data_IF_156261629528
#
_entry.id   IF_156261629528
#
_cell.length_a   1.000
_cell.length_b   1.000
_cell.length_c   1.000
_cell.angle_alpha   90.00
_cell.angle_beta   90.00
_cell.angle_gamma   90.00
#
_symmetry.space_group_name_H-M   'P 1'
#
loop_
_entity.id
_entity.type
_entity.pdbx_description
1 polymer ?
#
# COMPACT_ATOMS: atom_id res chain seq x y z
N UNK A 1 -102.33 -7.62 94.45
CA UNK A 1 -100.84 -7.91 94.38
C UNK A 1 -100.30 -8.32 92.92
N UNK A 2 -100.80 -8.48 91.53
CA UNK A 2 -101.25 -9.30 90.61
C UNK A 2 -100.16 -7.84 89.33
N UNK A 3 -100.85 -6.47 89.82
CA UNK A 3 -100.76 -5.59 89.11
C UNK A 3 -99.23 -4.38 89.04
N UNK A 4 -98.74 -4.66 90.59
CA UNK A 4 -97.53 -4.23 90.66
C UNK A 4 -96.71 -4.95 90.11
N UNK A 5 -97.08 -6.49 90.49
CA UNK A 5 -95.82 -7.23 89.72
C UNK A 5 -95.38 -7.25 88.29
N UNK A 6 -96.73 -6.64 87.44
CA UNK A 6 -96.90 -6.68 86.01
C UNK A 6 -95.91 -5.34 85.89
N UNK A 7 -96.38 -3.98 86.68
CA UNK A 7 -95.70 -2.81 86.71
C UNK A 7 -93.81 -2.58 86.81
N UNK A 8 -93.84 -3.89 87.78
CA UNK A 8 -92.40 -4.45 87.99
C UNK A 8 -91.27 -4.61 86.92
N UNK A 9 -92.36 -5.61 86.70
CA UNK A 9 -91.64 -6.17 85.28
C UNK A 9 -91.56 -5.55 84.13
N UNK A 10 -92.56 -5.18 83.42
CA UNK A 10 -92.37 -3.96 82.30
C UNK A 10 -91.41 -2.39 83.02
N UNK A 11 -91.38 -2.01 84.52
CA UNK A 11 -89.68 -1.38 84.43
C UNK A 11 -88.75 -2.16 84.27
N UNK A 12 -88.53 -3.65 84.59
CA UNK A 12 -87.82 -4.34 84.37
C UNK A 12 -87.44 -4.11 82.89
N UNK A 13 -88.19 -4.51 81.81
CA UNK A 13 -88.11 -4.78 80.49
C UNK A 13 -87.31 -3.21 79.63
N UNK A 14 -88.60 -2.07 80.27
CA UNK A 14 -88.08 -0.94 79.73
C UNK A 14 -86.65 -0.53 80.25
N UNK A 15 -85.72 -0.74 81.31
CA UNK A 15 -84.69 -0.45 81.33
C UNK A 15 -83.44 -1.61 81.05
N UNK A 16 -83.82 -2.66 80.88
CA UNK A 16 -83.43 -3.64 79.86
C UNK A 16 -83.28 -2.90 78.06
N UNK A 17 -84.16 -2.57 77.97
CA UNK A 17 -84.60 -1.99 76.27
C UNK A 17 -83.48 -0.81 76.30
N UNK A 18 -83.18 0.03 77.56
CA UNK A 18 -82.96 1.06 77.03
C UNK A 18 -81.20 0.83 77.57
N UNK A 19 -81.08 -0.47 77.82
CA UNK A 19 -79.57 -0.58 78.02
C UNK A 19 -79.11 -1.19 76.78
N UNK A 20 -79.77 -2.20 76.11
CA UNK A 20 -79.83 -2.20 74.66
C UNK A 20 -79.53 -1.52 73.92
N UNK A 21 -80.33 -0.21 73.54
CA UNK A 21 -80.46 0.89 72.59
C UNK A 21 -78.91 1.50 73.30
N UNK A 22 -78.77 1.68 74.40
CA UNK A 22 -77.74 2.46 75.18
C UNK A 22 -76.21 1.38 74.20
N UNK A 23 -76.43 0.22 74.07
CA UNK A 23 -75.56 -0.57 73.69
C UNK A 23 -75.02 -0.74 72.43
N UNK A 24 -76.11 -0.95 71.58
CA UNK A 24 -76.53 -0.21 70.22
C UNK A 24 -75.99 0.94 69.39
N UNK A 25 -76.46 1.97 70.03
CA UNK A 25 -75.30 3.40 69.38
C UNK A 25 -73.78 3.43 70.53
N UNK A 26 -73.85 2.51 71.20
CA UNK A 26 -72.07 2.64 71.38
C UNK A 26 -71.40 1.74 70.40
N UNK A 27 -71.83 0.45 69.80
CA UNK A 27 -71.52 -0.08 68.47
C UNK A 27 -71.61 0.20 67.31
N UNK A 28 -72.52 1.24 67.32
CA UNK A 28 -72.96 1.97 65.82
C UNK A 28 -71.75 2.99 65.68
N UNK A 29 -71.61 3.71 66.80
CA UNK A 29 -70.42 4.67 67.22
C UNK A 29 -68.89 4.31 67.25
N UNK A 30 -68.55 2.84 67.48
CA UNK A 30 -67.57 2.29 67.22
C UNK A 30 -67.25 1.88 65.65
N UNK A 31 -68.49 1.43 65.33
CA UNK A 31 -68.08 0.93 63.53
C UNK A 31 -68.07 2.14 62.82
N UNK A 32 -68.41 3.28 62.98
CA UNK A 32 -68.23 4.61 62.66
C UNK A 32 -66.69 5.11 62.77
N UNK A 33 -66.43 5.35 64.19
CA UNK A 33 -65.04 5.41 63.89
C UNK A 33 -64.19 4.26 63.66
N UNK A 34 -64.22 3.50 63.22
CA UNK A 34 -63.27 2.36 62.78
C UNK A 34 -63.39 2.35 61.47
N UNK A 35 -64.69 2.84 60.93
CA UNK A 35 -64.81 2.77 59.19
C UNK A 35 -63.99 4.19 59.04
N UNK A 36 -64.01 5.24 59.72
CA UNK A 36 -63.28 6.62 59.57
C UNK A 36 -61.97 6.62 59.88
N UNK A 37 -61.61 5.76 60.36
CA UNK A 37 -60.22 5.33 60.61
C UNK A 37 -59.67 4.55 59.92
N UNK A 38 -60.73 3.56 59.12
CA UNK A 38 -60.00 2.65 58.28
C UNK A 38 -59.86 3.46 56.84
N UNK A 39 -61.30 4.70 56.25
CA UNK A 39 -60.70 5.35 55.36
C UNK A 39 -59.77 6.65 55.54
N UNK A 40 -59.20 6.76 56.58
CA UNK A 40 -58.05 7.47 56.47
C UNK A 40 -57.04 6.94 56.50
N UNK A 41 -56.95 5.57 56.73
CA UNK A 41 -55.64 5.26 56.65
C UNK A 41 -55.62 4.70 55.49
N UNK A 42 -56.41 4.12 54.45
CA UNK A 42 -56.65 4.07 52.92
C UNK A 42 -56.26 4.90 51.91
N UNK A 43 -56.81 6.66 52.68
CA UNK A 43 -56.75 7.47 51.96
C UNK A 43 -54.99 7.96 51.73
N UNK A 44 -54.19 7.15 53.34
CA UNK A 44 -52.72 7.85 53.64
C UNK A 44 -52.28 7.24 52.77
N UNK A 45 -52.52 5.73 52.67
CA UNK A 45 -51.92 4.43 51.71
C UNK A 45 -51.79 4.84 50.11
N UNK A 46 -53.10 5.47 49.81
CA UNK A 46 -52.77 5.83 48.54
C UNK A 46 -52.50 7.31 47.93
N UNK A 47 -52.18 8.30 49.07
CA UNK A 47 -51.35 9.16 48.86
C UNK A 47 -50.03 9.02 48.76
N UNK A 48 -49.80 7.94 49.77
CA UNK A 48 -47.77 7.37 49.77
C UNK A 48 -47.85 6.78 48.59
N UNK A 49 -48.68 5.89 47.95
CA UNK A 49 -48.51 4.97 46.17
C UNK A 49 -48.47 5.47 45.20
N UNK A 50 -48.92 6.90 45.50
CA UNK A 50 -48.95 7.95 44.42
C UNK A 50 -47.48 8.91 44.32
N UNK A 51 -47.29 9.28 45.38
CA UNK A 51 -45.99 9.84 45.81
C UNK A 51 -44.79 8.87 45.38
N UNK A 52 -44.75 7.60 45.65
CA UNK A 52 -43.87 6.88 45.75
C UNK A 52 -43.65 6.74 43.39
N UNK A 53 -45.06 6.39 42.94
CA UNK A 53 -45.35 6.65 41.79
C UNK A 53 -44.98 7.32 40.87
N UNK A 54 -45.20 8.58 41.44
CA UNK A 54 -44.31 9.85 40.88
C UNK A 54 -42.96 9.75 40.90
N UNK A 55 -42.51 9.35 42.38
CA UNK A 55 -40.82 9.56 42.05
C UNK A 55 -39.86 8.62 40.95
N UNK A 56 -40.97 7.83 40.85
CA UNK A 56 -39.90 6.44 40.47
C UNK A 56 -40.65 7.01 38.63
N UNK A 57 -41.56 7.75 38.34
CA UNK A 57 -41.99 8.10 36.90
C UNK A 57 -40.71 9.41 36.99
N UNK A 58 -40.70 10.61 37.76
CA UNK A 58 -39.87 11.41 37.55
C UNK A 58 -38.11 10.63 37.36
N UNK A 59 -37.57 9.46 38.33
CA UNK A 59 -36.71 8.87 37.94
C UNK A 59 -36.34 8.01 36.32
N UNK A 60 -37.42 7.66 35.87
CA UNK A 60 -37.35 7.47 34.66
C UNK A 60 -37.27 7.96 33.52
N UNK A 61 -38.10 9.13 33.62
CA UNK A 61 -37.81 9.97 32.98
C UNK A 61 -36.40 10.89 32.41
N UNK A 62 -35.72 11.30 33.74
CA UNK A 62 -34.54 11.63 33.74
C UNK A 62 -33.35 10.20 33.05
N UNK A 63 -33.60 9.06 33.14
CA UNK A 63 -33.10 8.30 32.58
C UNK A 63 -33.53 8.24 31.42
N UNK A 64 -34.45 8.15 30.88
CA UNK A 64 -34.70 8.39 29.40
C UNK A 64 -33.78 9.20 28.26
N UNK A 65 -34.84 10.73 28.84
CA UNK A 65 -33.56 12.03 29.26
C UNK A 65 -32.20 11.98 29.11
N UNK A 66 -31.49 11.35 29.23
CA UNK A 66 -30.05 11.09 29.59
C UNK A 66 -29.58 10.19 28.66
N UNK A 67 -30.46 9.36 28.29
CA UNK A 67 -30.39 7.52 27.22
C UNK A 67 -30.32 8.58 26.09
N UNK A 68 -31.22 9.36 26.18
CA UNK A 68 -31.51 9.93 24.32
C UNK A 68 -30.76 10.86 24.16
N UNK A 69 -30.04 11.88 24.88
CA UNK A 69 -28.70 12.77 24.62
C UNK A 69 -27.80 11.63 24.31
N UNK A 70 -27.63 10.80 25.13
CA UNK A 70 -26.09 9.77 24.83
C UNK A 70 -26.72 9.39 23.16
N UNK A 71 -27.92 8.54 23.39
CA UNK A 71 -27.85 8.63 21.42
C UNK A 71 -27.58 9.00 20.80
N UNK A 72 -27.90 10.52 20.69
CA UNK A 72 -27.74 11.70 19.96
C UNK A 72 -26.46 11.86 19.93
N UNK A 73 -25.64 12.06 20.71
CA UNK A 73 -23.82 11.82 20.60
C UNK A 73 -23.58 11.27 19.87
N UNK A 74 -23.59 9.73 19.79
CA UNK A 74 -23.18 8.74 19.23
C UNK A 74 -23.87 8.82 18.05
N UNK A 75 -25.01 8.98 17.49
CA UNK A 75 -25.25 9.62 16.01
C UNK A 75 -24.37 10.38 15.59
N UNK A 76 -24.24 11.43 16.08
CA UNK A 76 -23.19 12.69 15.46
C UNK A 76 -22.09 12.76 15.22
N UNK A 77 -21.53 11.60 16.61
CA UNK A 77 -20.26 10.89 16.09
C UNK A 77 -19.63 9.89 15.28
N UNK A 78 -21.43 8.99 15.07
CA UNK A 78 -20.53 7.80 13.91
C UNK A 78 -21.20 8.50 12.46
N UNK A 79 -21.34 9.70 12.37
CA UNK A 79 -22.06 10.28 11.12
C UNK A 79 -20.95 11.13 10.97
N UNK A 80 -20.35 11.94 11.93
CA UNK A 80 -18.55 12.55 11.57
C UNK A 80 -17.63 11.49 10.87
N UNK A 81 -17.43 10.42 11.77
CA UNK A 81 -16.64 9.13 11.16
C UNK A 81 -17.20 8.75 10.47
N UNK A 82 -18.16 8.61 9.49
CA UNK A 82 -18.61 7.88 8.39
C UNK A 82 -18.28 9.23 7.32
N UNK A 83 -18.04 10.38 7.69
CA UNK A 83 -17.63 11.30 6.66
C UNK A 83 -16.27 11.41 6.64
N UNK A 84 -15.59 11.62 7.80
CA UNK A 84 -13.91 11.20 7.36
C UNK A 84 -13.76 9.95 7.03
N UNK A 85 -14.33 8.65 6.96
CA UNK A 85 -14.66 7.17 6.42
C UNK A 85 -14.20 7.79 4.41
N UNK A 86 -15.18 8.39 4.73
CA UNK A 86 -15.70 8.99 2.79
C UNK A 86 -14.39 9.35 2.23
N UNK A 87 -13.55 10.79 3.16
CA UNK A 87 -12.27 11.57 2.87
C UNK A 87 -11.60 10.45 2.80
N UNK A 88 -11.22 9.68 3.77
CA UNK A 88 -9.87 8.87 3.41
C UNK A 88 -9.72 8.01 2.52
N UNK A 89 -11.29 7.11 1.99
CA UNK A 89 -11.46 6.57 0.97
C UNK A 89 -11.17 7.14 -0.60
N UNK A 90 -11.53 8.87 -0.40
CA UNK A 90 -11.35 9.61 -1.45
C UNK A 90 -9.66 10.13 -2.08
N UNK A 91 -9.68 9.85 -1.33
CA UNK A 91 -7.96 10.25 -0.84
C UNK A 91 -6.68 9.10 -1.57
N UNK A 92 -7.26 7.97 -0.92
CA UNK A 92 -6.80 6.92 -1.53
C UNK A 92 -7.08 6.66 -2.73
N UNK A 93 -7.97 6.62 -2.90
CA UNK A 93 -8.43 6.29 -4.43
C UNK A 93 -7.53 7.29 -5.36
N UNK A 94 -7.83 8.58 -5.39
CA UNK A 94 -6.89 9.50 -6.04
C UNK A 94 -5.33 9.30 -5.91
N UNK A 95 -4.79 8.58 -4.58
CA UNK A 95 -3.02 8.43 -4.69
C UNK A 95 -3.07 7.32 -5.36
N UNK A 96 -3.78 5.88 -5.26
CA UNK A 96 -4.02 4.96 -5.82
C UNK A 96 -4.10 5.39 -7.40
N UNK A 97 -4.82 6.31 -8.21
CA UNK A 97 -4.93 6.15 -9.48
C UNK A 97 -3.67 6.71 -9.80
N UNK A 98 -3.28 7.86 -9.74
CA UNK A 98 -1.73 8.39 -9.52
C UNK A 98 -0.63 7.85 -9.58
N UNK A 99 -0.41 6.65 -8.80
CA UNK A 99 0.14 5.63 -8.52
C UNK A 99 0.51 4.64 -10.16
N UNK A 100 -0.90 4.40 -9.98
CA UNK A 100 -1.36 3.33 -11.12
C UNK A 100 -0.74 4.32 -12.66
N UNK A 101 -1.09 5.54 -12.49
CA UNK A 101 -0.37 6.04 -14.07
C UNK A 101 0.80 6.27 -13.88
N UNK A 102 1.84 7.03 -13.10
CA UNK A 102 2.76 6.56 -12.87
C UNK A 102 3.92 5.30 -13.47
N UNK A 103 3.26 4.08 -12.70
CA UNK A 103 3.45 2.78 -12.98
C UNK A 103 3.39 2.68 -14.87
N UNK A 104 2.15 3.04 -15.39
CA UNK A 104 2.32 2.83 -17.02
C UNK A 104 2.83 3.64 -17.29
N UNK A 105 3.41 5.02 -17.05
CA UNK A 105 4.17 5.99 -17.78
C UNK A 105 5.60 5.17 -17.70
N UNK A 106 5.79 4.53 -16.43
CA UNK A 106 7.45 4.13 -16.36
C UNK A 106 7.55 3.05 -17.36
N UNK A 107 6.50 1.60 -17.12
CA UNK A 107 6.67 0.91 -17.79
C UNK A 107 6.87 1.02 -19.47
N UNK A 108 6.17 2.29 -20.12
CA UNK A 108 6.47 2.95 -21.65
C UNK A 108 8.15 3.42 -21.79
N UNK A 109 8.62 3.88 -20.89
CA UNK A 109 9.81 4.61 -20.71
C UNK A 109 10.32 3.52 -21.18
N UNK A 110 10.12 2.44 -20.09
CA UNK A 110 11.22 0.90 -20.34
C UNK A 110 11.41 0.10 -21.61
N UNK A 111 10.01 0.35 -21.64
CA UNK A 111 9.89 -0.36 -23.93
C UNK A 111 10.71 0.59 -24.29
N UNK A 112 10.78 2.15 -24.16
CA UNK A 112 11.47 2.89 -24.90
C UNK A 112 12.86 2.89 -24.93
N UNK A 113 12.99 2.53 -23.85
CA UNK A 113 14.95 1.92 -23.57
C UNK A 113 15.24 0.89 -24.20
N UNK A 114 14.63 0.09 -23.92
CA UNK A 114 14.23 -1.32 -24.70
C UNK A 114 14.71 -1.35 -26.10
N UNK A 115 13.34 -0.80 -26.75
CA UNK A 115 14.38 -0.49 -28.23
C UNK A 115 15.12 0.36 -28.74
N UNK A 116 15.77 1.37 -27.96
CA UNK A 116 16.91 2.42 -27.94
C UNK A 116 17.91 1.14 -27.84
N UNK A 117 17.98 0.53 -26.86
CA UNK A 117 19.23 -0.08 -26.69
C UNK A 117 19.45 -1.62 -27.91
N UNK A 118 18.09 -2.29 -28.46
CA UNK A 118 18.82 -2.56 -29.70
C UNK A 118 18.88 -2.08 -31.13
N UNK A 119 18.46 -0.93 -31.06
CA UNK A 119 18.91 0.15 -32.10
C UNK A 119 20.36 0.44 -31.87
N UNK A 120 20.65 0.61 -30.79
CA UNK A 120 22.43 1.20 -31.08
C UNK A 120 23.00 -0.58 -30.88
N UNK A 121 22.63 -1.35 -30.97
CA UNK A 121 23.43 -2.35 -30.99
C UNK A 121 23.28 -2.90 -32.33
N UNK A 122 22.75 -2.95 -33.04
CA UNK A 122 22.27 -2.85 -34.76
C UNK A 122 23.20 -1.67 -35.23
N UNK A 123 23.26 -0.51 -34.55
CA UNK A 123 23.96 0.33 -34.97
C UNK A 123 25.49 0.58 -35.05
N UNK A 124 25.64 -0.42 -33.89
CA UNK A 124 27.32 -0.76 -33.41
C UNK A 124 27.98 -2.04 -34.56
N UNK A 125 26.72 -3.17 -34.62
CA UNK A 125 27.24 -3.56 -35.56
C UNK A 125 27.42 -3.45 -37.02
N UNK A 126 26.40 -2.93 -37.47
CA UNK A 126 26.82 -2.10 -38.96
C UNK A 126 28.00 -1.68 -39.10
N UNK A 127 28.31 -1.09 -38.22
CA UNK A 127 29.52 -0.17 -37.72
C UNK A 127 30.60 -0.94 -37.69
N UNK A 128 30.81 -1.87 -37.04
CA UNK A 128 31.70 -2.74 -37.53
C UNK A 128 32.23 -3.77 -38.37
N UNK A 129 31.09 -4.19 -39.06
CA UNK A 129 31.18 -4.21 -40.73
C UNK A 129 31.82 -3.27 -41.52
N UNK A 130 31.23 -2.61 -41.73
CA UNK A 130 31.84 -1.05 -41.95
C UNK A 130 33.32 -1.05 -42.04
N UNK A 131 33.45 -1.50 -40.66
CA UNK A 131 35.22 -0.84 -40.25
C UNK A 131 35.94 -2.24 -40.93
N UNK A 132 35.45 -3.20 -40.86
CA UNK A 132 36.21 -4.35 -41.74
C UNK A 132 35.67 -4.34 -43.43
N UNK A 133 34.83 -4.15 -43.71
CA UNK A 133 34.94 -3.73 -45.15
C UNK A 133 35.66 -2.78 -45.62
N UNK A 134 36.12 -1.62 -44.91
CA UNK A 134 36.61 -0.44 -45.35
C UNK A 134 38.30 -1.00 -45.38
N UNK A 135 38.77 -1.86 -44.17
CA UNK A 135 40.14 -2.50 -43.72
C UNK A 135 40.50 -3.39 -44.67
N UNK A 136 39.48 -4.46 -45.16
CA UNK A 136 39.80 -4.96 -46.70
C UNK A 136 39.96 -4.24 -48.05
N UNK A 137 39.11 -3.14 -48.09
CA UNK A 137 39.09 -2.27 -49.25
C UNK A 137 40.82 -1.62 -49.66
N UNK A 138 40.98 -1.17 -47.80
CA UNK A 138 42.32 -0.51 -47.95
C UNK A 138 43.61 -1.45 -48.21
N UNK A 139 43.92 -2.69 -47.89
CA UNK A 139 44.63 -3.50 -48.17
C UNK A 139 44.73 -3.58 -50.08
N UNK A 140 43.43 -4.32 -49.89
CA UNK A 140 43.09 -4.58 -51.79
C UNK A 140 43.87 -2.88 -52.50
N UNK A 141 43.55 -1.75 -51.83
CA UNK A 141 43.93 -0.44 -52.37
C UNK A 141 45.56 -0.34 -52.36
N UNK A 142 46.35 -0.94 -51.68
CA UNK A 142 47.45 -0.89 -51.22
C UNK A 142 48.06 -1.52 -51.80
N UNK A 143 47.33 -3.34 -52.28
CA UNK A 143 48.25 -3.83 -52.99
C UNK A 143 47.85 -3.37 -54.80
N UNK A 144 47.10 -2.86 -54.91
CA UNK A 144 46.89 -2.08 -56.24
C UNK A 144 47.81 -0.97 -56.81
N UNK A 145 48.29 -0.54 -55.80
CA UNK A 145 49.01 1.24 -55.74
C UNK A 145 50.02 0.59 -56.15
N UNK A 146 50.75 -0.56 -55.51
CA UNK A 146 52.12 -1.56 -55.43
C UNK A 146 52.73 -2.01 -56.63
N UNK A 147 51.46 -2.69 -57.29
CA UNK A 147 51.43 -3.60 -58.56
C UNK A 147 51.33 -1.92 -60.10
N UNK A 148 51.02 -1.04 -59.47
CA UNK A 148 50.99 -0.34 -61.01
C UNK A 148 52.02 0.31 -60.54
N UNK A 149 52.69 0.65 -59.20
CA UNK A 149 53.98 1.56 -58.97
C UNK A 149 54.79 0.95 -59.47
N UNK A 150 55.04 -0.49 -59.07
CA UNK A 150 56.22 -1.36 -59.90
C UNK A 150 55.77 -1.46 -61.30
N UNK A 151 54.80 -1.71 -62.37
CA UNK A 151 54.68 -1.74 -63.41
C UNK A 151 55.33 -0.19 -63.87
N UNK A 152 54.95 1.01 -63.46
CA UNK A 152 55.55 2.53 -63.93
C UNK A 152 56.77 2.53 -63.56
N UNK A 153 57.36 2.00 -62.88
CA UNK A 153 58.83 1.60 -62.36
C UNK A 153 59.52 1.29 -63.67
N UNK A 154 59.15 -0.39 -64.02
CA UNK A 154 59.57 -0.68 -64.97
C UNK A 154 59.42 -0.27 -65.94
N UNK A 155 58.43 0.31 -66.77
CA UNK A 155 58.64 1.24 -67.66
C UNK A 155 59.59 2.43 -68.11
N UNK A 156 59.59 2.77 -66.79
CA UNK A 156 60.26 4.21 -66.44
C UNK A 156 62.03 3.48 -66.75
N UNK A 157 62.48 2.36 -66.38
CA UNK A 157 63.62 1.84 -66.57
C UNK A 157 64.06 0.78 -67.67
N UNK A 158 62.90 0.58 -68.93
CA UNK A 158 63.05 -0.14 -70.25
C UNK A 158 63.25 1.07 -70.89
N UNK A 159 63.31 2.54 -70.81
CA UNK A 159 64.60 3.80 -71.62
C UNK A 159 63.86 4.46 -72.64
N UNK A 160 62.43 5.09 -71.72
CA UNK A 160 61.97 5.84 -72.68
C UNK A 160 60.64 6.69 -71.97
N UNK A 161 60.95 7.59 -71.10
CA UNK A 161 60.11 8.14 -70.51
C UNK A 161 59.04 9.37 -70.46
N UNK A 162 59.76 9.62 -72.16
CA UNK A 162 58.24 10.27 -73.04
C UNK A 162 57.63 9.53 -74.16
N UNK A 163 57.23 7.81 -74.03
CA UNK A 163 56.99 7.29 -74.46
C UNK A 163 55.56 7.47 -74.65
N UNK A 164 54.42 7.56 -75.38
CA UNK A 164 53.17 7.45 -75.51
C UNK A 164 52.77 6.03 -74.20
N UNK A 165 52.96 4.94 -74.13
CA UNK A 165 52.95 4.20 -73.56
C UNK A 165 53.24 4.50 -71.85
N UNK A 166 54.70 5.29 -71.56
CA UNK A 166 54.95 5.55 -70.69
C UNK A 166 53.95 6.70 -69.90
N UNK A 167 53.60 7.35 -70.95
CA UNK A 167 52.23 8.92 -70.24
C UNK A 167 51.21 8.16 -70.57
N UNK A 168 50.98 6.56 -71.16
CA UNK A 168 49.34 6.08 -70.90
C UNK A 168 49.24 5.46 -69.49
N UNK A 169 50.30 4.88 -68.89
CA UNK A 169 50.77 4.11 -67.88
C UNK A 169 50.51 5.21 -66.70
N UNK A 170 51.06 6.41 -66.75
CA UNK A 170 51.04 7.25 -65.61
C UNK A 170 49.40 7.93 -65.64
N UNK A 171 48.63 7.74 -66.50
CA UNK A 171 47.48 8.39 -66.21
C UNK A 171 46.82 7.61 -66.10
N UNK A 172 47.02 6.12 -66.55
CA UNK A 172 45.84 4.94 -65.59
C UNK A 172 46.05 4.80 -64.53
N UNK A 173 47.42 5.32 -64.32
CA UNK A 173 47.87 5.05 -62.09
C UNK A 173 47.30 6.06 -61.62
N UNK A 174 47.06 7.47 -62.39
CA UNK A 174 46.96 8.70 -61.89
C UNK A 174 45.02 8.53 -61.68
N UNK A 175 44.49 7.59 -62.79
CA UNK A 175 42.57 8.08 -62.47
C UNK A 175 42.75 6.81 -61.64
N UNK A 176 43.16 5.83 -61.15
CA UNK A 176 43.29 4.92 -60.60
C UNK A 176 43.41 5.16 -59.31
N UNK A 177 44.44 5.72 -58.87
CA UNK A 177 44.15 6.53 -57.76
C UNK A 177 43.41 7.64 -57.37
N UNK A 178 43.12 8.41 -58.07
CA UNK A 178 41.78 9.53 -57.56
C UNK A 178 40.63 8.40 -57.70
N UNK A 179 40.43 7.37 -58.18
CA UNK A 179 39.04 6.77 -58.20
C UNK A 179 39.05 5.94 -56.46
N UNK A 180 40.57 5.24 -56.06
CA UNK A 180 40.46 4.78 -55.44
C UNK A 180 40.41 5.77 -53.87
N UNK A 181 41.02 7.08 -54.23
CA UNK A 181 40.39 8.23 -53.04
C UNK A 181 39.30 8.76 -52.79
N UNK A 182 38.37 8.85 -53.95
CA UNK A 182 37.04 8.89 -53.65
C UNK A 182 36.68 8.12 -53.30
N UNK A 183 36.56 6.81 -53.32
CA UNK A 183 35.93 5.94 -52.57
C UNK A 183 35.85 5.74 -51.04
N UNK A 184 37.21 5.81 -50.78
CA UNK A 184 37.75 6.17 -49.36
C UNK A 184 37.64 7.29 -48.67
N UNK A 185 37.10 8.64 -49.22
CA UNK A 185 36.55 9.68 -48.58
C UNK A 185 34.83 9.41 -48.36
N UNK A 186 34.56 8.65 -49.42
CA UNK A 186 33.04 8.20 -49.56
C UNK A 186 32.68 7.52 -48.25
N UNK A 187 33.61 6.59 -48.39
CA UNK A 187 33.63 5.17 -47.07
C UNK A 187 33.70 6.00 -45.52
N UNK A 188 34.30 7.22 -45.61
CA UNK A 188 34.80 8.27 -44.55
C UNK A 188 33.47 8.68 -44.13
N UNK A 189 32.71 9.45 -45.05
CA UNK A 189 31.52 10.33 -44.62
C UNK A 189 30.87 9.26 -44.13
N UNK A 190 30.40 8.20 -44.39
CA UNK A 190 29.66 7.35 -44.16
C UNK A 190 29.43 6.61 -42.45
N UNK A 191 31.03 6.62 -42.06
CA UNK A 191 31.10 6.47 -41.14
C UNK A 191 31.18 7.48 -39.75
N UNK A 192 31.27 8.70 -40.62
CA UNK A 192 31.13 9.99 -39.48
C UNK A 192 29.72 9.94 -39.84
N UNK A 193 28.69 9.79 -40.60
CA UNK A 193 27.40 10.09 -40.38
C UNK A 193 27.07 8.95 -39.38
N UNK A 194 27.34 7.56 -39.59
CA UNK A 194 26.91 6.59 -38.57
C UNK A 194 27.67 6.73 -37.02
N UNK A 195 28.67 6.78 -36.67
CA UNK A 195 29.29 7.91 -35.33
C UNK A 195 28.25 8.96 -34.65
N UNK A 196 27.95 9.66 -35.61
CA UNK A 196 26.98 10.89 -34.94
C UNK A 196 25.80 10.42 -34.74
N UNK A 197 25.28 9.34 -35.46
CA UNK A 197 23.44 8.34 -35.11
C UNK A 197 24.25 7.53 -33.73
N UNK A 198 25.02 7.22 -33.74
CA UNK A 198 25.62 6.06 -32.23
C UNK A 198 25.00 7.50 -31.13
N UNK A 199 26.12 8.38 -31.26
CA UNK A 199 26.23 9.73 -30.18
C UNK A 199 24.82 9.72 -29.31
N UNK A 200 23.92 10.47 -30.63
CA UNK A 200 22.48 10.93 -30.70
C UNK A 200 21.52 9.18 -30.07
N UNK A 201 21.63 8.23 -30.03
CA UNK A 201 21.17 7.28 -29.66
C UNK A 201 21.96 7.16 -28.22
N UNK A 202 22.88 6.95 -27.60
CA UNK A 202 23.46 6.95 -26.89
C UNK A 202 23.15 7.98 -25.58
N UNK A 203 23.25 9.02 -25.78
CA UNK A 203 23.11 10.07 -25.03
C UNK A 203 21.38 9.72 -24.64
N UNK A 204 20.29 9.56 -25.71
CA UNK A 204 19.02 9.42 -25.21
C UNK A 204 18.94 8.30 -24.35
N UNK A 205 19.78 6.99 -24.40
CA UNK A 205 19.55 5.78 -23.31
C UNK A 205 20.08 6.25 -22.38
N UNK A 206 21.19 7.00 -22.00
CA UNK A 206 21.24 7.68 -20.76
C UNK A 206 20.39 8.38 -20.19
N UNK A 207 19.68 9.00 -20.49
CA UNK A 207 18.60 9.87 -20.23
C UNK A 207 17.50 8.91 -20.13
N UNK A 208 17.27 8.28 -20.87
CA UNK A 208 15.92 7.27 -20.34
C UNK A 208 16.42 5.80 -19.28
N UNK A 209 17.68 5.82 -18.78
CA UNK A 209 18.30 4.78 -17.89
C UNK A 209 18.04 5.78 -16.64
N UNK A 210 18.14 7.25 -16.96
CA UNK A 210 18.56 7.92 -15.52
C UNK A 210 16.97 7.87 -14.80
N UNK A 211 16.16 8.24 -16.01
CA UNK A 211 14.70 8.38 -15.63
C UNK A 211 13.96 7.18 -15.47
N UNK A 212 14.90 5.87 -15.51
CA UNK A 212 14.04 4.57 -15.50
C UNK A 212 14.84 4.20 -13.55
N UNK A 213 16.02 4.76 -13.32
CA UNK A 213 16.11 4.69 -11.91
C UNK A 213 15.26 5.78 -11.19
N UNK A 214 15.21 6.83 -11.66
CA UNK A 214 14.29 7.48 -10.70
C UNK A 214 12.77 6.93 -10.65
N UNK A 215 12.19 6.38 -11.41
CA UNK A 215 10.88 5.99 -11.62
C UNK A 215 11.38 4.78 -10.61
N UNK A 216 11.75 4.16 -10.49
CA UNK A 216 12.11 2.70 -9.41
C UNK A 216 12.51 3.31 -8.22
N UNK A 217 13.07 4.28 -7.64
CA UNK A 217 13.04 4.95 -6.84
C UNK A 217 11.78 5.24 -6.10
N UNK A 218 10.85 6.03 -6.84
CA UNK A 218 9.87 6.41 -6.38
C UNK A 218 8.87 5.48 -6.33
N UNK A 219 8.95 4.45 -6.96
CA UNK A 219 7.93 3.25 -6.95
C UNK A 219 8.70 2.60 -5.36
N UNK A 220 9.44 2.61 -5.06
CA UNK A 220 10.26 1.66 -3.53
C UNK A 220 9.51 2.80 -2.56
N UNK A 221 9.30 4.28 -3.08
CA UNK A 221 9.02 4.99 -2.09
C UNK A 221 7.61 4.70 -1.88
N UNK A 222 6.61 4.92 -2.70
CA UNK A 222 5.06 4.81 -2.74
C UNK A 222 5.21 3.06 -1.86
N UNK A 223 5.66 2.33 -1.96
CA UNK A 223 5.46 1.10 -1.48
C UNK A 223 5.82 0.99 -0.02
N UNK A 224 6.90 1.54 0.65
CA UNK A 224 6.95 1.53 1.56
C UNK A 224 5.99 2.51 2.44
N UNK A 225 5.55 3.73 1.68
CA UNK A 225 4.51 4.40 2.18
C UNK A 225 3.31 3.55 2.37
N UNK A 226 2.70 2.57 1.63
CA UNK A 226 1.62 1.78 1.35
C UNK A 226 1.70 0.69 2.60
N UNK A 227 2.82 0.31 2.75
CA UNK A 227 3.26 -0.85 3.83
C UNK A 227 3.04 0.27 5.24
N UNK A 228 3.60 1.65 5.56
CA UNK A 228 3.16 1.88 6.36
C UNK A 228 2.39 2.26 6.84
N UNK A 229 0.76 2.61 5.75
CA UNK A 229 -0.33 3.40 5.86
C UNK A 229 -1.24 1.74 6.11
N UNK A 230 -0.72 0.48 5.82
CA UNK A 230 -1.05 -1.09 6.25
C UNK A 230 -1.01 -1.17 7.76
N UNK A 231 0.43 -0.87 8.23
CA UNK A 231 0.62 -0.94 9.37
C UNK A 231 -0.29 -0.30 10.28
N UNK A 232 0.12 1.38 10.27
CA UNK A 232 -1.07 1.90 10.90
C UNK A 232 -2.39 1.78 11.29
N UNK A 233 -3.28 1.50 10.04
CA UNK A 233 -4.67 0.97 9.90
C UNK A 233 -4.71 -0.53 10.73
N UNK A 234 -3.71 -1.37 10.52
CA UNK A 234 -3.89 -2.62 11.65
C UNK A 234 -3.85 -2.50 12.65
N UNK A 235 -2.51 -1.42 13.11
CA UNK A 235 -2.68 -0.95 14.50
C UNK A 235 -3.74 -0.60 14.91
N UNK A 236 -4.89 0.69 14.16
CA UNK A 236 -5.81 1.01 14.42
C UNK A 236 -7.06 0.40 14.81
N UNK A 237 -7.00 -0.87 14.04
CA UNK A 237 -8.02 -1.86 14.22
C UNK A 237 -7.86 -2.79 15.74
N UNK A 238 -6.61 -3.01 15.76
CA UNK A 238 -6.44 -3.99 16.90
C UNK A 238 -6.44 -2.87 18.55
N UNK A 239 -6.12 -1.58 18.05
CA UNK A 239 -6.45 -0.94 19.39
C UNK A 239 -8.07 -1.02 19.78
N UNK A 240 -8.96 -0.67 18.34
CA UNK A 240 -10.19 -0.69 18.26
C UNK A 240 -11.03 -1.88 19.10
N UNK A 241 -10.54 -3.00 19.12
CA UNK A 241 -10.94 -4.26 19.28
C UNK A 241 -10.43 -4.31 20.59
N UNK A 242 -9.57 -4.25 21.34
CA UNK A 242 -9.29 -4.08 22.77
C UNK A 242 -9.94 -2.60 23.36
N UNK A 243 -10.28 -1.98 22.95
CA UNK A 243 -10.98 -0.97 23.66
C UNK A 243 -12.74 -0.99 23.24
N UNK A 244 -13.17 -2.22 22.73
CA UNK A 244 -14.50 -2.51 22.92
C UNK A 244 -14.92 -3.16 24.14
N UNK A 245 -15.86 -2.96 25.40
CA UNK A 245 -16.54 -3.67 26.36
C UNK A 245 -16.62 -4.56 26.70
N UNK A 246 -16.89 -5.14 25.37
CA UNK A 246 -17.81 -6.33 24.99
C UNK A 246 -17.65 -8.20 23.98
N UNK A 247 -16.23 -8.59 24.81
CA UNK A 247 -16.40 -9.99 24.69
C UNK A 247 -14.77 -10.15 25.24
N UNK A 248 -14.67 -11.30 26.10
CA UNK A 248 -13.80 -12.13 26.50
C UNK A 248 -12.49 -12.80 25.01
N UNK A 249 -11.77 -12.02 24.96
CA UNK A 249 -10.81 -13.05 23.72
C UNK A 249 -10.26 -14.34 23.84
N UNK A 250 -11.40 -14.94 22.75
CA UNK A 250 -10.60 -16.55 22.40
C UNK A 250 -9.76 -15.76 21.61
N UNK A 251 -8.65 -16.58 22.60
CA UNK A 251 -7.43 -16.81 21.97
C UNK A 251 -7.02 -17.24 20.30
N UNK A 252 -6.42 -17.32 19.35
CA UNK A 252 -6.70 -17.25 17.82
C UNK A 252 -6.14 -19.20 17.90
N UNK A 253 -7.18 -19.93 17.48
CA UNK A 253 -6.61 -21.14 17.51
C UNK A 253 -5.57 -21.28 16.44
N UNK A 254 -4.35 -21.92 16.31
CA UNK A 254 -3.19 -22.24 15.66
C UNK A 254 -3.92 -22.74 14.10
N UNK A 255 -4.95 -22.99 13.70
CA UNK A 255 -5.28 -22.96 12.21
C UNK A 255 -5.37 -22.35 11.14
N UNK A 256 -5.71 -20.72 11.83
CA UNK A 256 -5.02 -19.66 11.39
C UNK A 256 -3.83 -19.18 10.74
N UNK A 257 -2.99 -20.31 11.85
CA UNK A 257 -1.61 -20.07 10.63
C UNK A 257 -1.32 -21.00 10.00
N UNK A 258 -1.58 -22.06 9.68
CA UNK A 258 -1.53 -22.77 8.12
C UNK A 258 -1.97 -22.46 7.59
N UNK A 259 -2.82 -21.22 7.34
CA UNK A 259 -4.17 -21.12 6.67
C UNK A 259 -2.97 -19.89 5.94
N UNK A 260 -2.82 -18.19 6.62
CA UNK A 260 -1.56 -17.63 5.87
C UNK A 260 0.01 -18.62 5.49
N UNK A 261 0.41 -19.72 6.02
CA UNK A 261 1.45 -20.28 5.52
C UNK A 261 1.32 -21.17 4.39
N UNK A 262 0.31 -21.89 3.67
CA UNK A 262 0.15 -21.96 2.69
C UNK A 262 -0.86 -21.24 1.81
N UNK A 263 -1.07 -19.84 2.18
CA UNK A 263 -1.16 -18.98 1.46
C UNK A 263 -0.16 -17.91 0.64
N UNK A 264 1.10 -17.86 1.52
CA UNK A 264 1.98 -17.61 1.38
C UNK A 264 2.91 -18.52 0.38
N UNK A 265 2.95 -19.89 0.25
CA UNK A 265 3.04 -20.44 -0.02
C UNK A 265 2.71 -20.92 -1.48
N UNK A 266 1.82 -20.75 -1.87
CA UNK A 266 0.86 -20.65 -3.15
C UNK A 266 0.94 -19.49 -3.56
N UNK A 267 1.44 -18.06 -3.25
CA UNK A 267 2.21 -17.27 -4.15
C UNK A 267 3.66 -17.18 -4.22
N UNK A 268 4.20 -18.10 -3.27
CA UNK A 268 5.91 -18.39 -3.74
C UNK A 268 6.29 -19.35 -5.34
N UNK A 269 4.73 -20.62 -5.24
CA UNK A 269 4.86 -21.57 -6.59
C UNK A 269 4.62 -20.59 -7.50
N UNK A 270 3.68 -20.04 -7.46
CA UNK A 270 3.14 -18.67 -8.71
C UNK A 270 4.37 -17.92 -9.19
N UNK A 271 5.72 -17.16 -8.44
CA UNK A 271 6.22 -16.74 -8.77
C UNK A 271 7.57 -17.20 -9.50
N UNK A 272 7.51 -17.39 -11.09
CA UNK A 272 9.23 -18.05 -11.97
C UNK A 272 9.94 -16.25 -11.50
N UNK A 273 10.37 -16.00 -10.21
CA UNK A 273 11.43 -14.83 -10.07
C UNK A 273 13.08 -15.60 -10.13
N UNK A 274 13.68 -14.85 -11.28
CA UNK A 274 15.20 -15.07 -11.26
C UNK A 274 15.76 -14.50 -9.82
N UNK A 275 16.80 -16.46 -9.95
CA UNK A 275 17.60 -17.03 -8.35
C UNK A 275 18.27 -15.41 -7.59
N UNK A 276 18.66 -13.97 -8.19
CA UNK A 276 19.25 -12.92 -7.49
C UNK A 276 18.19 -12.44 -6.34
N UNK A 277 16.88 -12.83 -6.21
CA UNK A 277 15.60 -12.33 -5.40
C UNK A 277 15.43 -12.79 -4.69
N UNK A 278 15.87 -14.34 -4.72
CA UNK A 278 15.79 -15.39 -3.23
C UNK A 278 16.45 -15.50 -2.45
N UNK A 279 17.98 -14.56 -2.66
CA UNK A 279 18.80 -14.41 -1.78
C UNK A 279 18.92 -13.46 -1.04
N UNK A 280 17.83 -12.57 -1.44
CA UNK A 280 17.96 -11.05 -0.58
C UNK A 280 16.18 -11.61 0.39
N UNK A 281 15.51 -12.29 0.08
CA UNK A 281 14.31 -12.75 0.98
C UNK A 281 14.79 -13.76 2.02
N UNK A 282 16.23 -14.23 1.62
CA UNK A 282 16.51 -15.63 2.75
C UNK A 282 17.59 -14.39 3.68
N UNK A 283 18.02 -13.31 3.55
CA UNK A 283 18.63 -12.74 4.33
C UNK A 283 17.10 -11.58 5.01
N UNK A 284 16.05 -11.57 4.73
CA UNK A 284 15.05 -11.04 5.46
C UNK A 284 14.38 -11.99 6.65
N UNK A 285 14.44 -13.21 6.10
CA UNK A 285 13.92 -14.23 7.05
C UNK A 285 14.82 -14.99 7.92
N UNK A 286 16.39 -14.61 7.63
CA UNK A 286 17.04 -15.14 9.00
C UNK A 286 17.45 -13.75 9.67
N UNK A 287 16.87 -12.37 9.40
CA UNK A 287 17.10 -11.09 9.98
C UNK A 287 15.48 -11.53 11.15
N UNK A 288 14.69 -11.54 9.73
CA UNK A 288 13.39 -11.69 10.66
C UNK A 288 13.27 -12.68 12.39
N UNK A 289 14.11 -13.66 11.86
CA UNK A 289 14.30 -14.65 12.99
C UNK A 289 15.23 -14.74 14.50
N UNK A 290 16.32 -13.65 13.48
CA UNK A 290 17.18 -13.30 14.80
C UNK A 290 16.28 -12.17 15.93
N UNK A 291 15.30 -11.27 15.28
CA UNK A 291 14.66 -10.38 16.03
C UNK A 291 14.01 -10.99 17.70
N UNK A 292 13.86 -12.22 17.58
CA UNK A 292 13.01 -12.67 18.56
C UNK A 292 14.47 -13.37 19.86
N UNK A 293 15.70 -13.05 19.30
CA UNK A 293 16.41 -13.66 20.90
C UNK A 293 17.37 -12.10 21.18
N UNK A 294 17.02 -11.29 21.01
CA UNK A 294 17.71 -10.11 21.34
C UNK A 294 16.58 -8.96 22.08
N UNK A 295 16.36 -8.68 22.95
CA UNK A 295 15.54 -7.90 24.24
C UNK A 295 16.49 -7.62 25.66
N UNK A 296 18.05 -7.37 25.48
CA UNK A 296 18.58 -6.22 26.18
C UNK A 296 19.33 -5.57 25.53
N UNK A 297 18.86 -4.50 25.48
CA UNK A 297 19.88 -2.93 25.49
C UNK A 297 20.75 -3.10 27.11
N UNK A 298 21.49 -2.13 27.25
CA UNK A 298 21.91 -1.19 25.88
C UNK A 298 23.91 -0.83 25.82
N UNK A 299 23.71 -0.19 24.76
CA UNK A 299 25.39 0.59 24.63
C UNK A 299 26.58 0.44 23.50
N UNK A 300 27.36 1.49 23.29
CA UNK A 300 28.55 1.19 22.46
C UNK A 300 28.31 0.86 21.04
N UNK A 301 28.76 2.18 19.89
CA UNK A 301 29.15 2.31 18.63
C UNK A 301 29.60 1.27 17.99
N UNK A 302 29.15 0.86 17.18
CA UNK A 302 29.74 -0.08 16.05
C UNK A 302 29.22 0.20 14.30
N UNK A 303 29.91 1.22 14.06
CA UNK A 303 29.88 1.62 12.17
C UNK A 303 30.58 0.10 12.08
N UNK A 304 29.60 0.03 10.69
CA UNK A 304 30.33 -1.34 10.08
C UNK A 304 30.01 -0.83 8.52
N UNK A 305 31.52 -0.28 8.19
CA UNK A 305 31.60 -0.59 7.07
C UNK A 305 31.88 -1.95 5.92
N UNK A 306 30.78 -1.91 4.87
CA UNK A 306 31.22 -3.44 3.82
C UNK A 306 32.01 -3.07 2.89
N UNK A 307 33.15 -2.78 2.64
CA UNK A 307 33.93 -2.93 1.17
C UNK A 307 33.88 -3.81 0.59
N UNK A 308 32.84 -3.69 -0.58
CA UNK A 308 33.05 -4.71 -1.80
C UNK A 308 33.73 -4.35 -2.59
N UNK A 309 34.70 -5.62 -2.72
CA UNK A 309 35.54 -5.63 -3.57
C UNK A 309 35.13 -6.54 -4.76
N UNK A 310 34.48 -6.28 -6.03
CA UNK A 310 33.91 -7.10 -6.98
C UNK A 310 35.59 -7.77 -7.62
N UNK A 311 35.78 -8.48 -7.79
CA UNK A 311 36.96 -9.24 -8.31
C UNK A 311 36.58 -9.30 -9.70
N UNK A 312 37.43 -8.96 -10.81
CA UNK A 312 37.41 -9.06 -12.20
C UNK A 312 37.70 -10.20 -12.46
N UNK A 313 36.42 -10.93 -13.13
CA UNK A 313 36.73 -12.15 -13.52
C UNK A 313 37.26 -12.08 -15.01
N UNK A 314 38.46 -11.98 -15.30
CA UNK A 314 38.55 -12.01 -16.86
C UNK A 314 38.69 -13.72 -17.33
N UNK A 315 37.54 -13.96 -18.12
CA UNK A 315 37.73 -15.01 -19.27
C UNK A 315 38.65 -15.15 -20.24
N UNK A 316 39.91 -15.07 -20.28
CA UNK A 316 40.76 -15.67 -21.65
C UNK A 316 39.99 -16.17 -22.63
N UNK A 317 39.92 -16.12 -23.48
CA UNK A 317 39.37 -16.05 -25.18
C UNK A 317 40.63 -17.11 -25.25
N UNK A 318 40.55 -18.66 -26.23
CA UNK A 318 41.07 -19.18 -26.63
C UNK A 318 40.47 -19.49 -28.10
#
# INVERSE_FOLDING_TARGET
MALASCEQRLRATESERQLLVAQVERLELGVRRAAESHNSALSAEAERREQELGSIRSEREEQVGSLRRRLAEMAEQLDGARADLRELLTERSQALQQAEAAQRHALEKAGEAEAATRSLAASERALADLREERQQALALRDERIRELTAQVADLGRAGDSRSAEHQAALGTWMNAYNALRGAADKQRGELLALQSSERRTSDTLQDTERRLRDAQEAAVVLRLELQRQTAHATAAEMEAKLRCPCKPLQRPTPALYKHWEQAAARLWSRSHMAKPQAIMLQILLTAGCLSRKLHQHPSSQQVWAVGISQGRLFRQQA
#
